data_IF_314623126043
#
_entry.id   IF_314623126043
#
_cell.length_a   1.000
_cell.length_b   1.000
_cell.length_c   1.000
_cell.angle_alpha   90.00
_cell.angle_beta   90.00
_cell.angle_gamma   90.00
#
_symmetry.space_group_name_H-M   'P 1'
#
loop_
_entity.id
_entity.type
_entity.pdbx_description
1 polymer ?
#
# COMPACT_ATOMS: atom_id res chain seq x y z
N UNK A 1 -69.29 -22.50 8.83
CA UNK A 1 -68.04 -21.62 10.09
C UNK A 1 -67.31 -22.85 9.39
N UNK A 2 -65.71 -21.60 9.26
CA UNK A 2 -65.47 -21.10 9.57
C UNK A 2 -64.79 -19.84 7.85
N UNK A 3 -65.07 -18.81 8.35
CA UNK A 3 -63.82 -17.81 7.13
C UNK A 3 -62.36 -18.09 7.32
N UNK A 4 -61.81 -18.01 6.33
CA UNK A 4 -60.76 -17.22 5.93
C UNK A 4 -60.31 -16.57 4.61
N UNK A 5 -60.08 -15.40 4.80
CA UNK A 5 -59.77 -14.51 3.78
C UNK A 5 -58.50 -14.43 3.57
N UNK A 6 -57.66 -14.88 2.73
CA UNK A 6 -56.15 -14.96 2.26
C UNK A 6 -55.71 -13.58 1.58
N UNK A 7 -55.74 -12.30 2.43
CA UNK A 7 -54.79 -11.21 1.42
C UNK A 7 -53.62 -11.60 0.85
N UNK A 8 -53.34 -11.93 -0.22
CA UNK A 8 -52.58 -11.32 -0.78
C UNK A 8 -51.80 -9.95 -0.89
N UNK A 9 -50.72 -9.74 0.09
CA UNK A 9 -49.49 -9.19 -0.37
C UNK A 9 -49.15 -9.27 -0.94
N UNK A 10 -48.94 -8.71 -2.43
CA UNK A 10 -48.34 -8.47 -3.28
C UNK A 10 -47.01 -7.46 -3.15
N UNK A 11 -45.70 -8.15 -2.05
CA UNK A 11 -44.33 -7.26 -2.17
C UNK A 11 -43.58 -6.55 -3.69
N UNK A 12 -44.18 -5.51 -3.84
CA UNK A 12 -43.16 -5.60 -5.24
C UNK A 12 -41.94 -5.12 -4.40
N UNK A 13 -40.83 -6.19 -5.33
CA UNK A 13 -39.97 -6.07 -5.21
C UNK A 13 -39.38 -5.41 -5.98
N UNK A 14 -38.93 -3.87 -4.76
CA UNK A 14 -37.44 -2.92 -5.08
C UNK A 14 -36.49 -3.84 -5.88
N UNK A 15 -36.14 -3.61 -6.81
CA UNK A 15 -34.48 -3.72 -7.47
C UNK A 15 -34.07 -3.46 -6.86
N UNK A 16 -33.00 -3.40 -6.11
CA UNK A 16 -31.99 -2.55 -5.57
C UNK A 16 -31.23 -2.59 -7.18
N UNK A 17 -30.82 -1.37 -7.66
CA UNK A 17 -29.98 -1.15 -8.75
C UNK A 17 -28.53 -1.56 -8.58
N UNK A 18 -28.13 -2.69 -9.23
CA UNK A 18 -26.94 -3.36 -9.33
C UNK A 18 -25.99 -2.12 -9.56
N UNK A 19 -25.09 -1.65 -8.60
CA UNK A 19 -24.29 -1.58 -8.38
C UNK A 19 -23.51 -0.94 -10.06
N UNK A 20 -23.83 -2.07 -11.33
CA UNK A 20 -23.72 -1.48 -12.49
C UNK A 20 -24.17 0.15 -13.16
N UNK A 21 -25.57 0.10 -12.72
CA UNK A 21 -25.71 1.11 -13.42
C UNK A 21 -25.40 2.65 -12.54
N UNK A 22 -24.76 2.70 -11.62
CA UNK A 22 -24.21 4.51 -10.71
C UNK A 22 -22.70 4.45 -10.47
N UNK A 23 -22.02 3.77 -11.26
CA UNK A 23 -20.46 4.09 -11.42
C UNK A 23 -20.30 4.64 -12.31
N UNK A 24 -19.39 5.86 -12.15
CA UNK A 24 -18.88 6.75 -13.24
C UNK A 24 -17.59 6.03 -14.03
N UNK A 25 -17.02 5.42 -13.63
CA UNK A 25 -15.98 4.22 -14.19
C UNK A 25 -15.36 3.10 -13.17
N UNK A 26 -14.96 1.86 -13.93
CA UNK A 26 -14.75 1.23 -13.39
C UNK A 26 -12.89 1.07 -13.00
N UNK A 27 -12.87 1.23 -11.19
CA UNK A 27 -11.43 1.15 -10.62
C UNK A 27 -10.48 -0.24 -11.35
N UNK A 28 -9.21 0.05 -11.16
CA UNK A 28 -8.50 -1.05 -11.14
C UNK A 28 -8.21 -1.69 -9.90
N UNK A 29 -8.80 -2.92 -9.23
CA UNK A 29 -8.90 -3.51 -8.08
C UNK A 29 -7.64 -4.09 -7.95
N UNK A 30 -6.64 -4.04 -6.61
CA UNK A 30 -5.38 -5.00 -6.23
C UNK A 30 -6.15 -5.31 -5.25
N UNK A 31 -5.71 -6.58 -4.73
CA UNK A 31 -5.73 -7.49 -3.39
C UNK A 31 -4.87 -7.24 -2.63
N UNK A 32 -5.18 -6.85 -1.30
CA UNK A 32 -4.04 -6.97 -0.02
C UNK A 32 -3.94 -8.20 0.22
N UNK A 33 -2.89 -8.34 0.57
CA UNK A 33 -2.61 -10.43 0.70
C UNK A 33 -1.98 -10.07 2.42
N UNK A 34 -2.38 -10.02 3.83
CA UNK A 34 -1.93 -10.23 4.99
C UNK A 34 -1.31 -11.32 4.95
N UNK A 35 -0.55 -11.83 4.84
CA UNK A 35 0.25 -13.35 5.49
C UNK A 35 0.81 -13.19 6.90
N UNK A 36 0.02 -13.91 7.53
CA UNK A 36 0.50 -14.25 9.15
C UNK A 36 1.57 -15.64 8.92
N UNK A 37 2.45 -15.04 9.46
CA UNK A 37 3.36 -16.24 9.81
C UNK A 37 4.22 -15.96 11.33
N UNK A 38 4.76 -16.80 11.68
CA UNK A 38 5.56 -16.90 12.53
C UNK A 38 6.86 -17.28 12.76
N UNK A 39 8.49 -17.17 13.40
CA UNK A 39 9.63 -17.99 13.67
C UNK A 39 9.46 -18.15 14.32
N UNK A 40 9.01 -18.14 15.34
CA UNK A 40 9.96 -18.92 17.27
C UNK A 40 9.40 -20.75 17.50
N UNK A 41 9.89 -20.69 18.40
CA UNK A 41 9.70 -22.47 18.07
C UNK A 41 8.93 -23.34 19.19
N UNK A 42 7.52 -22.58 18.78
CA UNK A 42 6.05 -23.18 19.55
C UNK A 42 5.22 -23.29 18.47
N UNK A 43 4.68 -22.06 17.72
CA UNK A 43 4.19 -22.17 16.83
C UNK A 43 4.51 -21.60 15.27
N UNK A 44 5.62 -21.75 15.33
CA UNK A 44 6.51 -21.58 13.69
C UNK A 44 6.78 -22.64 12.95
N UNK A 45 6.64 -23.97 13.46
CA UNK A 45 6.89 -25.43 12.89
C UNK A 45 6.41 -25.28 11.55
N UNK A 46 4.95 -24.62 11.03
CA UNK A 46 3.99 -24.95 9.88
C UNK A 46 4.55 -23.74 8.94
N UNK A 47 5.13 -22.69 9.58
CA UNK A 47 5.07 -21.46 9.10
C UNK A 47 6.30 -21.51 7.30
N UNK A 48 7.36 -22.24 7.74
CA UNK A 48 7.75 -22.68 5.87
C UNK A 48 7.12 -22.77 4.82
N UNK A 49 6.00 -23.46 4.91
CA UNK A 49 5.18 -23.69 3.96
C UNK A 49 4.22 -22.19 3.54
N UNK A 50 4.09 -20.88 4.52
CA UNK A 50 3.49 -19.93 4.02
C UNK A 50 4.77 -19.44 3.17
N UNK A 51 6.12 -19.19 3.67
CA UNK A 51 7.07 -18.35 3.07
C UNK A 51 6.80 -19.23 1.53
N UNK A 52 7.15 -19.90 1.16
CA UNK A 52 7.67 -20.93 0.02
C UNK A 52 6.09 -20.61 -0.63
N UNK A 53 4.73 -21.08 -0.47
CA UNK A 53 3.61 -21.16 -1.15
C UNK A 53 3.04 -19.48 -1.59
N UNK A 54 3.60 -18.45 -0.54
CA UNK A 54 3.44 -17.03 -1.04
C UNK A 54 4.52 -16.51 -2.16
N UNK A 55 5.42 -17.11 -1.79
CA UNK A 55 7.31 -16.79 -3.03
C UNK A 55 6.15 -17.60 -4.35
N UNK A 56 5.98 -18.89 -4.01
CA UNK A 56 5.31 -19.21 -5.37
C UNK A 56 4.47 -18.37 -6.45
N UNK A 57 3.26 -17.98 -5.51
CA UNK A 57 2.60 -17.00 -5.91
C UNK A 57 3.25 -16.04 -6.53
N UNK A 58 3.85 -15.23 -5.67
CA UNK A 58 4.49 -13.86 -6.59
C UNK A 58 5.11 -14.06 -7.55
N UNK A 59 6.01 -15.28 -7.40
CA UNK A 59 7.01 -15.24 -8.84
C UNK A 59 6.01 -15.82 -10.02
N UNK A 60 5.11 -16.67 -9.95
CA UNK A 60 4.09 -16.51 -11.00
C UNK A 60 3.65 -15.24 -11.66
N UNK A 61 4.32 -15.05 -12.64
CA UNK A 61 3.73 -13.59 -13.50
C UNK A 61 2.68 -13.88 -13.91
N UNK A 62 1.52 -14.89 -13.63
CA UNK A 62 0.22 -14.64 -14.79
C UNK A 62 -0.46 -13.97 -12.87
N UNK A 63 -0.03 -13.93 -11.84
CA UNK A 63 -0.52 -13.39 -11.12
C UNK A 63 -0.02 -12.19 -10.81
N UNK A 64 -1.10 -11.09 -11.02
CA UNK A 64 -0.65 -9.69 -10.89
C UNK A 64 -2.06 -8.71 -9.88
N UNK A 65 -1.66 -7.38 -9.93
CA UNK A 65 -2.99 -7.00 -8.69
C UNK A 65 -2.89 -7.12 -7.51
N UNK A 66 -1.62 -7.22 -6.72
CA UNK A 66 -1.78 -7.44 -5.80
C UNK A 66 -0.80 -6.62 -4.92
N UNK A 67 -0.70 -6.33 -3.64
CA UNK A 67 -0.17 -6.15 -2.30
C UNK A 67 0.11 -7.30 -1.22
N UNK A 68 1.33 -6.90 -0.51
CA UNK A 68 1.89 -8.24 0.32
C UNK A 68 2.50 -7.75 1.52
N UNK A 69 1.53 -8.12 2.72
CA UNK A 69 2.39 -7.73 4.16
C UNK A 69 2.43 -9.13 4.89
N UNK A 70 3.43 -9.67 5.28
CA UNK A 70 4.27 -10.65 6.48
C UNK A 70 4.16 -10.08 7.60
N UNK A 71 2.64 -10.43 8.03
CA UNK A 71 2.75 -10.09 9.58
C UNK A 71 3.35 -10.82 11.13
N UNK A 72 3.76 -10.32 11.66
CA UNK A 72 5.05 -11.38 12.44
C UNK A 72 4.06 -11.70 13.51
N UNK A 73 3.62 -12.79 14.09
CA UNK A 73 3.17 -13.05 15.35
C UNK A 73 3.97 -13.24 16.35
N UNK A 74 3.69 -13.46 17.69
CA UNK A 74 4.56 -14.05 18.97
C UNK A 74 3.63 -14.64 19.88
N UNK A 75 3.02 -15.20 19.53
CA UNK A 75 2.33 -15.91 20.16
C UNK A 75 3.23 -16.88 21.02
N UNK A 76 2.82 -17.52 22.43
CA UNK A 76 3.85 -18.45 23.37
C UNK A 76 5.15 -17.77 23.30
N UNK A 77 5.44 -16.44 23.08
CA UNK A 77 6.58 -16.06 23.25
C UNK A 77 7.30 -15.91 24.51
N UNK A 78 8.55 -16.56 25.48
CA UNK A 78 8.89 -16.66 26.50
C UNK A 78 7.90 -17.59 26.97
N UNK A 79 7.27 -18.17 26.79
CA UNK A 79 6.28 -18.99 28.03
C UNK A 79 6.86 -19.78 28.91
N UNK A 80 8.20 -20.24 28.31
CA UNK A 80 9.26 -21.02 29.23
C UNK A 80 10.26 -20.99 29.29
N UNK A 81 11.17 -19.52 29.53
CA UNK A 81 11.90 -18.80 29.71
C UNK A 81 13.05 -19.39 28.78
N UNK A 82 13.19 -19.60 27.57
CA UNK A 82 13.69 -19.77 26.18
C UNK A 82 14.55 -18.81 25.57
N UNK A 83 13.98 -17.60 26.06
CA UNK A 83 14.46 -16.03 25.09
C UNK A 83 13.82 -16.38 23.52
N UNK A 84 12.67 -17.19 23.54
CA UNK A 84 11.95 -17.30 22.18
C UNK A 84 10.83 -16.71 22.04
N UNK A 85 11.46 -15.81 20.86
CA UNK A 85 10.36 -14.58 20.08
C UNK A 85 10.61 -14.64 18.82
N UNK A 86 9.43 -13.55 18.34
CA UNK A 86 9.62 -13.15 17.05
C UNK A 86 10.13 -12.20 16.79
N UNK A 87 11.50 -11.16 16.31
CA UNK A 87 11.86 -10.38 16.63
C UNK A 87 10.89 -9.32 15.34
N UNK A 88 10.65 -9.90 14.13
CA UNK A 88 9.88 -9.03 13.55
C UNK A 88 8.62 -8.39 13.99
N UNK A 89 7.51 -9.31 15.09
CA UNK A 89 6.49 -9.03 15.70
C UNK A 89 6.38 -7.76 16.33
N UNK A 90 5.01 -7.14 15.41
CA UNK A 90 4.70 -5.81 15.21
C UNK A 90 3.01 -5.97 16.18
N UNK A 91 3.47 -5.29 17.30
CA UNK A 91 1.99 -5.69 18.55
C UNK A 91 0.79 -5.21 17.62
N UNK A 92 1.58 -3.47 17.47
CA UNK A 92 -0.33 -2.44 16.53
C UNK A 92 -0.68 -3.27 15.48
N UNK A 93 -0.10 -4.05 14.89
CA UNK A 93 -0.92 -4.66 13.59
C UNK A 93 -1.31 -6.23 13.88
N UNK A 94 -0.21 -6.94 14.31
CA UNK A 94 -0.43 -8.69 14.62
C UNK A 94 -1.51 -8.21 15.31
N UNK A 95 -1.45 -8.30 16.94
CA UNK A 95 -2.32 -8.22 17.72
C UNK A 95 -4.04 -7.84 17.20
N UNK A 96 -4.44 -6.94 16.25
CA UNK A 96 -5.28 -6.32 15.84
C UNK A 96 -5.83 -7.46 14.60
N UNK A 97 -4.65 -7.73 13.51
CA UNK A 97 -4.98 -9.08 12.66
C UNK A 97 -5.53 -10.23 12.99
N UNK A 98 -4.78 -10.60 13.79
CA UNK A 98 -5.01 -12.31 14.04
C UNK A 98 -6.39 -12.44 15.37
N UNK A 99 -6.83 -10.83 15.72
CA UNK A 99 -7.92 -11.23 16.58
C UNK A 99 -9.29 -11.10 15.49
N UNK A 100 -9.19 -11.85 14.65
CA UNK A 100 -10.60 -11.74 13.64
C UNK A 100 -11.16 -13.79 13.57
N UNK A 101 -12.04 -14.00 12.79
CA UNK A 101 -12.46 -15.01 12.56
C UNK A 101 -11.91 -15.40 11.77
N UNK A 102 -10.87 -14.53 10.45
CA UNK A 102 -10.62 -15.28 9.46
C UNK A 102 -9.15 -16.02 9.62
N UNK A 103 -8.70 -15.77 10.89
CA UNK A 103 -7.17 -15.91 11.16
C UNK A 103 -7.20 -16.92 12.33
N UNK A 104 -7.20 -18.51 12.23
CA UNK A 104 -7.03 -19.72 12.92
C UNK A 104 -5.72 -20.13 13.19
N UNK A 105 -4.61 -19.49 13.10
CA UNK A 105 -3.47 -20.09 13.26
C UNK A 105 -2.06 -19.56 12.46
N UNK A 106 -1.12 -20.33 12.47
CA UNK A 106 -0.17 -19.90 11.69
C UNK A 106 0.69 -21.08 10.82
N UNK A 107 1.10 -20.97 9.22
CA UNK A 107 1.05 -20.02 8.80
C UNK A 107 -0.55 -19.73 7.82
N UNK A 108 -1.26 -18.68 7.59
CA UNK A 108 -2.32 -18.04 7.20
C UNK A 108 -2.25 -17.01 6.49
N UNK A 109 -3.15 -16.63 5.23
CA UNK A 109 -2.94 -15.52 4.65
C UNK A 109 -4.73 -15.01 4.89
N UNK A 110 -4.89 -13.47 5.04
CA UNK A 110 -6.13 -13.05 4.69
C UNK A 110 -5.76 -12.13 3.17
N UNK A 111 -7.09 -12.25 2.64
CA UNK A 111 -7.14 -11.58 1.39
C UNK A 111 -8.41 -10.50 1.44
N UNK A 112 -7.98 -9.17 1.26
CA UNK A 112 -8.90 -8.21 1.56
C UNK A 112 -9.27 -8.12 3.44
N UNK A 113 -9.49 -8.64 4.04
CA UNK A 113 -9.91 -8.69 4.75
C UNK A 113 -11.42 -9.49 5.08
N UNK A 114 -11.70 -10.27 3.85
CA UNK A 114 -12.67 -11.08 3.78
C UNK A 114 -13.10 -12.47 3.34
N UNK A 115 -11.49 -13.22 2.93
CA UNK A 115 -11.67 -14.60 3.00
C UNK A 115 -9.95 -14.57 3.18
N UNK A 116 -9.77 -16.12 3.98
CA UNK A 116 -8.66 -16.23 4.44
C UNK A 116 -8.64 -17.64 4.44
N UNK A 117 -6.99 -18.37 4.34
CA UNK A 117 -7.16 -19.90 4.45
C UNK A 117 -5.43 -20.18 5.21
N UNK A 118 -5.85 -21.30 5.62
CA UNK A 118 -4.07 -21.64 5.92
C UNK A 118 -3.64 -22.49 4.66
N UNK A 119 -2.28 -22.17 4.35
CA UNK A 119 -1.38 -22.80 3.17
C UNK A 119 -1.16 -24.05 3.76
N UNK A 120 -2.59 -25.01 3.41
CA UNK A 120 -2.59 -26.91 3.39
C UNK A 120 -1.99 -26.60 2.12
N UNK A 121 -2.11 -26.41 1.11
CA UNK A 121 -1.55 -26.75 -0.17
C UNK A 121 -1.39 -25.07 -1.34
N UNK A 122 -0.32 -25.06 -2.29
CA UNK A 122 0.16 -23.81 -3.77
C UNK A 122 -1.10 -23.75 -3.97
N UNK A 123 -2.59 -24.47 -4.48
CA UNK A 123 -3.19 -23.65 -4.80
C UNK A 123 -4.38 -23.11 -4.17
N UNK A 124 -4.45 -22.91 -3.02
CA UNK A 124 -5.55 -22.37 -1.90
C UNK A 124 -5.17 -20.82 -2.40
N UNK A 125 -4.04 -20.56 -2.36
CA UNK A 125 -3.87 -18.87 -2.12
C UNK A 125 -4.53 -18.29 -3.46
N UNK A 126 -4.36 -19.22 -4.68
CA UNK A 126 -4.48 -18.75 -5.75
C UNK A 126 -5.84 -18.89 -6.09
N UNK A 127 -6.23 -19.34 -5.80
CA UNK A 127 -7.92 -20.13 -5.85
C UNK A 127 -8.52 -19.06 -5.20
N UNK A 128 -8.52 -18.70 -3.96
CA UNK A 128 -9.05 -17.52 -3.10
C UNK A 128 -8.42 -16.11 -3.56
N UNK A 129 -7.45 -16.02 -4.13
CA UNK A 129 -7.05 -14.46 -4.99
C UNK A 129 -7.83 -14.17 -6.13
N UNK A 130 -8.02 -15.82 -6.87
CA UNK A 130 -8.98 -15.26 -7.89
C UNK A 130 -10.50 -14.77 -7.72
N UNK A 131 -11.06 -15.35 -6.95
CA UNK A 131 -12.02 -14.92 -6.42
C UNK A 131 -12.39 -13.41 -6.09
N UNK A 132 -11.56 -13.03 -4.64
CA UNK A 132 -11.49 -11.66 -4.42
C UNK A 132 -11.01 -11.07 -5.42
N UNK A 133 -10.10 -11.01 -6.01
CA UNK A 133 -9.69 -10.00 -7.71
C UNK A 133 -10.60 -9.62 -8.42
N UNK A 134 -12.07 -10.05 -8.58
CA UNK A 134 -13.19 -10.02 -9.60
C UNK A 134 -14.38 -8.80 -8.36
N UNK A 135 -13.95 -8.44 -7.03
CA UNK A 135 -14.57 -7.28 -6.45
C UNK A 135 -14.02 -5.83 -6.82
N UNK A 136 -15.30 -5.19 -6.79
CA UNK A 136 -15.27 -4.17 -7.03
C UNK A 136 -14.26 -3.00 -6.42
N UNK A 137 -13.65 -2.39 -7.01
CA UNK A 137 -12.44 -1.39 -6.27
C UNK A 137 -13.00 -0.49 -5.56
N UNK A 138 -14.19 0.30 -5.82
CA UNK A 138 -14.61 1.59 -5.51
C UNK A 138 -14.15 2.75 -5.63
N UNK A 139 -12.46 2.36 -5.60
CA UNK A 139 -11.90 3.81 -6.22
C UNK A 139 -10.83 3.55 -6.41
N UNK A 140 -9.87 4.48 -7.76
CA UNK A 140 -8.46 4.30 -8.25
C UNK A 140 -8.20 5.36 -6.80
N UNK A 141 -6.85 4.54 -6.78
CA UNK A 141 -5.75 5.53 -5.88
C UNK A 141 -4.62 5.70 -6.49
N UNK A 142 -3.86 6.52 -5.84
CA UNK A 142 -2.64 7.13 -6.19
C UNK A 142 -2.18 7.35 -4.71
N UNK A 143 -0.46 7.35 -4.57
CA UNK A 143 0.29 7.17 -3.58
C UNK A 143 1.71 7.86 -3.72
N UNK A 144 2.05 8.69 -2.67
CA UNK A 144 3.24 9.14 -3.03
C UNK A 144 4.05 9.20 -1.45
N UNK A 145 4.19 8.44 -1.22
CA UNK A 145 5.78 8.22 -0.27
C UNK A 145 6.96 8.96 0.07
N UNK A 146 7.16 9.94 0.09
CA UNK A 146 7.98 10.88 0.33
C UNK A 146 9.15 10.51 2.21
N UNK A 147 10.87 9.86 1.23
CA UNK A 147 11.47 9.96 2.68
C UNK A 147 12.39 11.08 2.83
N UNK A 148 12.65 12.12 4.25
CA UNK A 148 13.90 12.36 4.21
C UNK A 148 15.07 11.80 5.07
N UNK A 149 16.11 11.14 4.31
CA UNK A 149 16.94 11.06 4.57
C UNK A 149 17.58 11.46 5.96
N UNK A 150 17.59 12.91 5.93
CA UNK A 150 17.90 13.88 7.23
C UNK A 150 17.59 13.48 8.36
N UNK A 151 15.90 13.67 7.84
CA UNK A 151 15.28 13.34 9.67
C UNK A 151 15.07 12.29 9.72
N UNK A 152 14.71 11.64 8.47
CA UNK A 152 14.22 9.65 9.04
C UNK A 152 13.12 10.11 8.86
N UNK A 153 12.04 10.90 8.42
CA UNK A 153 10.56 10.90 8.44
C UNK A 153 10.40 10.84 7.26
N UNK A 154 9.17 9.61 7.23
CA UNK A 154 8.54 9.26 6.40
C UNK A 154 7.31 10.01 6.09
N UNK A 155 6.80 11.10 4.58
CA UNK A 155 5.36 11.38 4.62
C UNK A 155 4.68 10.36 3.53
N UNK A 156 3.52 10.09 3.38
CA UNK A 156 2.87 9.39 2.78
C UNK A 156 1.62 10.26 2.26
N UNK A 157 1.54 10.97 0.98
CA UNK A 157 0.17 11.75 -0.05
C UNK A 157 -0.61 10.51 -0.69
N UNK A 158 -1.63 10.37 0.13
CA UNK A 158 -2.75 9.54 -0.93
C UNK A 158 -3.92 10.03 -1.57
N UNK A 159 -4.21 10.72 -2.77
CA UNK A 159 -5.45 10.50 -3.65
C UNK A 159 -6.05 9.69 -3.81
N UNK A 160 -7.62 9.47 -3.34
CA UNK A 160 -8.55 8.59 -4.08
C UNK A 160 -9.63 8.86 -4.70
N UNK A 161 -9.89 8.32 -6.12
CA UNK A 161 -11.02 9.07 -6.68
C UNK A 161 -11.69 8.12 -6.77
N UNK A 162 -12.58 8.41 -6.23
CA UNK A 162 -14.07 7.32 -6.31
C UNK A 162 -15.15 7.16 -7.57
N UNK A 163 -15.43 5.77 -8.04
CA UNK A 163 -16.01 5.17 -8.84
C UNK A 163 -17.66 5.55 -8.50
N UNK A 164 -18.20 5.50 -7.62
CA UNK A 164 -19.55 5.33 -7.06
C UNK A 164 -19.47 6.28 -5.58
N UNK A 165 -20.81 6.74 -5.31
CA UNK A 165 -21.12 7.08 -3.89
C UNK A 165 -20.75 6.12 -2.92
N UNK A 166 -20.07 6.70 -2.01
CA UNK A 166 -19.78 5.31 -0.82
C UNK A 166 -19.96 6.59 0.67
N UNK A 167 -20.22 5.71 1.90
CA UNK A 167 -19.64 6.34 3.59
C UNK A 167 -19.11 5.88 4.08
N UNK A 168 -18.34 5.67 5.12
CA UNK A 168 -17.53 5.86 6.16
C UNK A 168 -16.28 4.66 5.92
N UNK A 169 -15.91 5.15 4.72
CA UNK A 169 -14.62 4.68 3.88
C UNK A 169 -13.52 5.73 4.87
N UNK A 170 -12.55 4.60 5.14
CA UNK A 170 -11.14 5.30 5.22
C UNK A 170 -9.91 4.33 5.30
N UNK A 171 -9.02 5.48 5.09
CA UNK A 171 -7.73 4.50 4.67
C UNK A 171 -6.65 4.39 5.77
N UNK A 172 -6.08 3.44 5.88
CA UNK A 172 -4.44 3.31 6.32
C UNK A 172 -3.36 3.10 5.80
N UNK A 173 -2.24 3.28 6.08
CA UNK A 173 -0.81 2.77 5.73
C UNK A 173 -0.07 2.01 5.86
N UNK A 174 0.27 0.73 5.27
CA UNK A 174 1.01 -0.33 6.50
C UNK A 174 2.55 0.05 5.67
N UNK A 175 3.48 -0.35 6.44
CA UNK A 175 4.97 0.00 5.79
C UNK A 175 5.51 -1.27 5.91
N UNK A 176 6.03 -1.85 4.96
CA UNK A 176 6.44 -3.31 4.51
C UNK A 176 8.11 -2.96 4.42
N UNK A 177 9.07 -3.89 5.16
CA UNK A 177 10.54 -4.30 4.06
C UNK A 177 10.92 -5.30 3.36
N UNK A 178 11.33 -5.31 2.51
CA UNK A 178 11.48 -6.37 1.81
C UNK A 178 13.15 -7.32 2.17
N UNK A 179 13.03 -8.37 1.80
CA UNK A 179 14.55 -9.20 2.19
C UNK A 179 15.13 -8.95 3.45
N UNK A 180 14.53 -8.40 4.79
CA UNK A 180 14.92 -8.34 6.31
C UNK A 180 15.93 -9.29 6.56
N UNK A 181 17.07 -9.24 7.01
CA UNK A 181 18.19 -10.65 7.31
C UNK A 181 19.22 -9.69 8.22
N UNK A 182 19.22 -11.00 9.27
CA UNK A 182 19.73 -10.28 10.55
C UNK A 182 20.31 -11.69 11.08
N UNK A 183 22.23 -11.89 10.76
CA UNK A 183 22.59 -12.70 10.62
C UNK A 183 23.27 -12.92 11.99
N UNK A 184 22.60 -13.99 12.68
CA UNK A 184 23.45 -14.59 13.94
C UNK A 184 22.64 -13.82 15.15
N UNK A 185 21.32 -13.03 14.89
CA UNK A 185 20.71 -12.51 16.10
C UNK A 185 19.50 -13.15 16.26
N UNK A 186 19.01 -13.15 17.46
CA UNK A 186 18.12 -14.22 17.97
C UNK A 186 16.94 -13.42 17.51
N UNK A 187 15.84 -14.21 17.28
CA UNK A 187 14.47 -13.84 17.02
C UNK A 187 14.55 -13.55 15.62
N UNK A 188 15.12 -14.12 14.51
CA UNK A 188 15.23 -14.01 13.56
C UNK A 188 15.89 -15.29 12.42
N UNK A 189 15.42 -16.12 13.27
CA UNK A 189 15.65 -17.54 12.79
C UNK A 189 13.70 -18.04 12.14
N UNK A 190 14.00 -19.18 11.88
CA UNK A 190 12.67 -19.70 11.60
C UNK A 190 12.46 -21.62 11.63
N UNK A 191 11.80 -21.87 13.10
CA UNK A 191 11.06 -23.14 13.56
C UNK A 191 10.90 -23.71 12.03
N UNK A 192 11.27 -25.55 11.82
CA UNK A 192 11.23 -25.86 10.75
C UNK A 192 10.23 -27.70 10.73
N UNK A 193 8.94 -27.56 10.74
CA UNK A 193 8.64 -28.96 10.41
C UNK A 193 9.14 -29.95 9.26
N UNK A 194 9.84 -29.46 8.12
CA UNK A 194 10.04 -29.96 7.25
C UNK A 194 10.97 -30.57 6.60
N UNK A 195 12.38 -30.10 8.06
CA UNK A 195 13.75 -30.57 8.07
C UNK A 195 14.23 -32.42 7.73
N UNK A 196 14.77 -32.71 7.35
CA UNK A 196 15.64 -33.87 7.24
C UNK A 196 15.61 -34.55 7.88
N UNK A 197 16.55 -33.79 9.29
CA UNK A 197 17.15 -34.23 10.61
C UNK A 197 15.83 -34.90 11.06
N UNK A 198 14.60 -34.20 11.42
CA UNK A 198 13.02 -34.33 12.87
C UNK A 198 11.88 -33.97 12.09
N UNK A 199 11.85 -33.71 10.75
CA UNK A 199 10.66 -32.66 10.41
C UNK A 199 9.32 -33.81 10.29
N UNK A 200 8.34 -32.95 10.72
CA UNK A 200 6.79 -33.98 10.87
C UNK A 200 6.68 -34.58 9.76
N UNK A 201 7.03 -33.60 8.15
CA UNK A 201 6.75 -33.16 7.27
C UNK A 201 8.00 -33.28 6.11
N UNK A 202 9.31 -34.20 6.88
CA UNK A 202 10.20 -34.19 5.79
C UNK A 202 10.33 -34.73 3.90
N UNK A 203 9.44 -35.23 3.71
CA UNK A 203 8.92 -35.13 2.11
C UNK A 203 8.49 -34.38 1.06
N UNK A 204 7.83 -33.58 2.17
CA UNK A 204 7.41 -32.12 1.09
C UNK A 204 8.45 -31.19 0.71
N UNK A 205 8.22 -31.42 -0.59
CA UNK A 205 9.72 -30.40 -0.93
C UNK A 205 9.66 -28.79 -0.28
N UNK A 206 10.18 -28.21 0.45
CA UNK A 206 10.04 -26.69 0.95
C UNK A 206 11.28 -26.53 0.52
N UNK A 207 11.62 -25.19 -0.80
CA UNK A 207 12.35 -24.48 -1.04
C UNK A 207 11.76 -23.03 -1.41
N UNK A 208 12.73 -22.17 -1.05
CA UNK A 208 12.44 -20.43 -1.43
C UNK A 208 13.55 -20.45 -2.55
N UNK A 209 13.59 -18.99 -3.25
CA UNK A 209 14.64 -18.51 -3.57
C UNK A 209 15.64 -18.02 -2.79
N UNK A 210 15.65 -18.50 -1.21
CA UNK A 210 16.71 -17.94 -0.20
C UNK A 210 16.98 -19.28 0.74
N UNK A 211 16.31 -20.03 0.69
CA UNK A 211 16.36 -21.31 1.85
C UNK A 211 15.38 -22.60 0.94
N UNK A 212 16.45 -23.75 1.20
CA UNK A 212 16.11 -25.14 1.02
C UNK A 212 15.76 -25.45 2.63
N UNK A 213 14.25 -25.53 3.14
CA UNK A 213 13.90 -25.31 4.01
C UNK A 213 14.27 -27.18 4.56
N UNK A 214 14.19 -28.22 3.95
CA UNK A 214 14.56 -29.40 4.18
C UNK A 214 16.01 -29.53 4.37
N UNK A 215 16.78 -29.16 4.17
CA UNK A 215 18.50 -29.18 4.56
C UNK A 215 18.69 -28.41 6.14
N UNK A 216 17.52 -27.85 6.48
CA UNK A 216 18.14 -27.19 7.63
C UNK A 216 16.88 -27.33 9.06
N UNK A 217 17.33 -27.59 10.05
CA UNK A 217 16.47 -28.12 10.82
C UNK A 217 17.19 -28.37 12.26
N UNK A 218 16.02 -28.20 14.22
CA UNK A 218 15.04 -27.87 13.42
C UNK A 218 14.62 -26.72 13.38
N UNK A 219 15.71 -25.22 13.52
CA UNK A 219 15.44 -24.58 13.22
C UNK A 219 16.28 -24.07 12.16
N UNK A 220 15.83 -23.25 11.10
CA UNK A 220 16.62 -22.39 10.17
C UNK A 220 17.14 -20.86 10.90
N UNK A 221 18.79 -21.26 10.35
CA UNK A 221 18.86 -20.40 11.41
C UNK A 221 19.27 -18.55 11.01
N UNK A 222 19.07 -18.09 11.57
CA UNK A 222 19.03 -16.24 11.05
C UNK A 222 20.19 -15.70 9.68
N UNK A 223 21.41 -16.33 9.63
CA UNK A 223 22.40 -16.95 8.60
C UNK A 223 22.07 -17.08 7.31
N UNK A 224 20.94 -17.69 7.54
CA UNK A 224 20.50 -17.83 6.19
C UNK A 224 19.17 -17.14 5.67
N UNK A 225 18.33 -16.84 6.62
CA UNK A 225 16.80 -16.07 6.43
C UNK A 225 16.47 -15.31 5.49
N UNK A 226 15.76 -15.03 5.24
CA UNK A 226 15.74 -13.68 4.50
C UNK A 226 14.50 -13.22 4.56
N UNK A 227 14.11 -12.96 5.43
CA UNK A 227 12.39 -12.45 5.28
C UNK A 227 11.64 -11.40 4.40
N UNK A 228 10.76 -11.59 3.25
CA UNK A 228 10.29 -10.62 2.73
C UNK A 228 8.90 -10.19 3.41
N UNK A 229 8.51 -8.64 2.76
CA UNK A 229 7.54 -7.79 2.84
C UNK A 229 7.45 -7.90 4.45
N UNK A 230 7.93 -7.71 4.99
CA UNK A 230 7.85 -7.88 6.59
C UNK A 230 7.22 -6.39 7.09
N UNK A 231 5.84 -6.92 7.63
CA UNK A 231 5.47 -5.36 8.15
C UNK A 231 6.22 -4.66 9.04
N UNK A 232 6.30 -3.72 9.16
CA UNK A 232 7.27 -2.47 9.94
C UNK A 232 6.10 -1.35 10.73
N UNK A 233 5.03 -1.18 9.94
CA UNK A 233 3.81 -0.50 10.74
C UNK A 233 2.64 -0.05 9.93
N UNK A 234 1.53 0.02 10.54
CA UNK A 234 0.38 0.30 10.01
C UNK A 234 -0.07 1.82 11.07
N UNK A 235 -0.58 2.46 9.83
CA UNK A 235 -0.69 4.01 10.30
C UNK A 235 -2.29 4.24 10.27
N UNK A 236 -3.10 5.14 11.01
CA UNK A 236 -2.73 5.29 11.80
C UNK A 236 -2.47 4.03 12.82
N UNK A 237 -3.46 2.41 12.93
CA UNK A 237 -3.84 1.52 13.13
C UNK A 237 -4.88 0.62 12.14
N UNK A 238 -5.19 -0.48 12.91
CA UNK A 238 -5.63 -1.73 12.35
C UNK A 238 -7.39 -0.89 11.21
N UNK A 239 -7.49 -0.22 11.94
CA UNK A 239 -9.26 -0.03 11.48
C UNK A 239 -9.23 1.48 10.57
N UNK A 240 -7.72 1.89 10.42
CA UNK A 240 -8.03 3.30 9.36
C UNK A 240 -8.68 4.37 10.37
N UNK A 241 -7.75 5.66 9.76
CA UNK A 241 -7.82 6.83 10.14
C UNK A 241 -9.34 7.30 9.72
N UNK A 242 -9.94 7.89 10.90
CA UNK A 242 -11.69 8.11 10.51
C UNK A 242 -11.41 9.70 9.56
N UNK A 243 -10.18 10.43 9.82
CA UNK A 243 -10.23 11.48 9.22
C UNK A 243 -9.67 11.53 7.65
N UNK A 244 -9.45 10.21 7.66
CA UNK A 244 -8.41 10.14 5.88
C UNK A 244 -9.70 10.68 4.74
N UNK A 245 -10.64 10.67 5.00
CA UNK A 245 -12.03 10.61 4.42
C UNK A 245 -13.23 11.51 4.78
N UNK A 246 -13.73 12.12 4.16
CA UNK A 246 -15.39 12.81 4.25
C UNK A 246 -16.09 11.49 4.70
N UNK A 247 -17.05 11.83 5.28
CA UNK A 247 -18.36 10.70 6.24
C UNK A 247 -19.33 10.16 4.75
N UNK A 248 -19.20 11.16 3.78
CA UNK A 248 -19.97 10.70 2.35
C UNK A 248 -18.80 10.92 1.28
N UNK A 249 -18.48 10.07 0.44
CA UNK A 249 -17.94 10.67 -0.68
C UNK A 249 -18.88 10.52 -2.01
N UNK A 250 -18.98 11.00 -2.98
CA UNK A 250 -19.64 11.19 -4.06
C UNK A 250 -19.01 10.60 -5.05
N UNK A 251 -19.53 10.00 -6.36
CA UNK A 251 -18.94 9.21 -7.60
C UNK A 251 -18.43 10.25 -8.12
N UNK A 252 -17.25 10.20 -8.97
CA UNK A 252 -16.50 11.24 -9.37
C UNK A 252 -15.78 11.74 -8.55
N UNK A 253 -15.75 11.80 -6.99
CA UNK A 253 -15.02 12.80 -6.05
C UNK A 253 -13.51 12.40 -6.45
N UNK A 254 -12.64 12.98 -6.01
CA UNK A 254 -11.45 13.10 -5.52
C UNK A 254 -10.86 13.61 -4.28
N UNK A 255 -10.19 12.97 -3.57
CA UNK A 255 -10.38 13.08 -2.05
C UNK A 255 -8.24 12.58 -1.88
N UNK A 256 -7.93 14.11 -1.34
CA UNK A 256 -6.25 13.57 -1.09
C UNK A 256 -6.54 13.91 0.69
N UNK A 257 -5.62 13.02 1.21
CA UNK A 257 -5.28 12.88 2.64
C UNK A 257 -3.45 13.14 2.61
N UNK A 258 -2.84 13.07 3.63
CA UNK A 258 -1.49 12.86 4.06
C UNK A 258 -1.55 12.68 5.29
N UNK A 259 -0.91 11.55 5.29
CA UNK A 259 -0.87 10.93 6.80
C UNK A 259 0.02 12.02 7.79
N UNK A 260 0.13 11.45 8.87
CA UNK A 260 0.90 12.29 9.83
C UNK A 260 2.75 11.19 9.44
N UNK A 261 3.22 12.56 9.51
CA UNK A 261 5.12 12.56 9.69
C UNK A 261 5.53 10.83 9.94
N UNK A 262 6.00 9.54 9.57
CA UNK A 262 6.52 8.64 10.73
C UNK A 262 8.19 8.73 10.70
N UNK A 263 8.61 8.44 11.94
CA UNK A 263 9.99 8.41 11.95
C UNK A 263 10.45 7.05 11.62
N UNK A 264 11.22 6.47 10.61
CA UNK A 264 11.74 5.62 10.25
C UNK A 264 12.94 4.92 11.05
N UNK A 265 12.84 3.37 11.86
CA UNK A 265 14.25 3.91 12.27
C UNK A 265 15.60 3.61 11.16
N UNK A 266 16.49 3.15 12.07
CA UNK A 266 17.74 3.09 11.08
C UNK A 266 18.37 1.73 11.34
N UNK A 267 17.61 0.73 12.13
CA UNK A 267 17.46 -0.69 11.60
C UNK A 267 16.56 -1.02 10.51
N UNK A 268 15.46 -0.05 9.52
CA UNK A 268 15.20 -0.42 8.51
C UNK A 268 16.33 -0.04 7.17
N UNK A 269 16.11 -0.98 6.39
CA UNK A 269 16.60 -0.25 4.96
C UNK A 269 15.84 0.27 4.54
N UNK A 270 15.62 1.39 4.20
CA UNK A 270 14.50 2.49 3.88
C UNK A 270 14.69 2.07 1.83
N UNK A 271 15.89 1.35 1.38
CA UNK A 271 16.03 1.05 -0.22
C UNK A 271 14.77 -0.48 -0.31
N UNK A 272 14.88 -0.98 1.09
CA UNK A 272 13.39 -2.20 0.65
C UNK A 272 12.58 -1.69 1.12
N UNK A 273 11.90 -0.57 1.57
CA UNK A 273 10.62 -0.06 1.98
C UNK A 273 9.91 0.22 1.37
N UNK A 274 8.45 -0.02 1.67
CA UNK A 274 7.39 0.62 1.19
C UNK A 274 6.22 0.62 1.80
N UNK A 275 5.23 1.51 1.06
CA UNK A 275 4.05 2.39 1.99
C UNK A 275 3.12 1.42 0.89
N UNK A 276 2.35 0.85 1.66
CA UNK A 276 0.96 0.27 0.97
C UNK A 276 -0.18 0.98 1.52
N UNK A 277 -0.99 1.77 1.17
CA UNK A 277 -2.25 2.27 1.31
C UNK A 277 -3.52 1.20 1.06
N UNK A 278 -4.27 1.08 2.17
CA UNK A 278 -5.42 0.85 2.13
C UNK A 278 -6.87 1.19 1.98
N UNK A 279 -7.62 1.12 1.05
CA UNK A 279 -8.79 1.73 1.12
C UNK A 279 -10.02 0.91 2.20
N UNK A 280 -10.51 1.26 3.54
CA UNK A 280 -11.33 0.12 4.12
C UNK A 280 -12.51 0.54 4.05
N UNK A 281 -13.86 -0.19 3.97
CA UNK A 281 -14.86 0.21 4.28
C UNK A 281 -14.79 -0.41 5.98
N UNK A 282 -15.02 1.32 6.31
CA UNK A 282 -15.30 1.16 7.99
C UNK A 282 -16.27 0.58 8.84
N UNK A 283 -17.57 -0.09 7.52
CA UNK A 283 -18.03 -0.52 8.60
C UNK A 283 -18.20 -2.01 8.70
N UNK A 284 -17.72 -2.53 7.83
CA UNK A 284 -17.21 -3.96 7.66
C UNK A 284 -15.81 -4.75 8.01
N UNK A 285 -15.13 -3.38 7.72
CA UNK A 285 -13.53 -3.66 8.50
C UNK A 285 -12.88 -4.25 6.81
N UNK A 286 -13.38 -4.19 5.68
CA UNK A 286 -12.84 -5.17 4.57
C UNK A 286 -12.21 -3.97 4.12
N UNK A 287 -10.76 -4.50 3.26
CA UNK A 287 -9.87 -3.60 2.47
C UNK A 287 -10.60 -3.83 1.20
N UNK A 288 -11.43 -2.34 0.48
CA UNK A 288 -11.90 -2.58 -0.71
C UNK A 288 -11.21 -2.92 -2.17
N UNK A 289 -9.76 -1.66 -1.15
CA UNK A 289 -8.74 -1.68 -2.31
C UNK A 289 -7.49 -1.21 -1.72
N UNK A 290 -6.25 -1.51 -2.74
CA UNK A 290 -4.92 -0.87 -2.27
C UNK A 290 -4.00 -0.46 -3.28
N UNK A 291 -3.25 0.33 -2.87
CA UNK A 291 -1.95 0.51 -3.76
C UNK A 291 -0.67 1.20 -2.94
N UNK A 292 0.48 0.32 -3.39
CA UNK A 292 1.55 0.04 -2.68
C UNK A 292 2.75 1.45 -4.01
N UNK A 293 3.52 1.62 -2.94
CA UNK A 293 4.88 2.46 -3.93
C UNK A 293 6.07 2.02 -3.16
N UNK A 294 6.88 2.22 -3.22
CA UNK A 294 8.52 2.83 -2.90
C UNK A 294 9.04 3.49 -2.19
N UNK A 295 9.71 3.71 -1.42
CA UNK A 295 9.67 5.37 -0.98
C UNK A 295 10.31 6.44 -1.93
N UNK A 296 9.87 7.10 -2.31
CA UNK A 296 9.84 8.26 -3.34
C UNK A 296 9.58 8.03 -5.02
N UNK A 297 8.86 7.17 -4.73
CA UNK A 297 8.02 6.62 -6.13
C UNK A 297 6.26 6.88 -6.05
N UNK A 298 6.37 8.02 -6.80
CA UNK A 298 4.65 7.98 -7.11
C UNK A 298 4.21 6.70 -8.36
N UNK A 299 2.87 6.30 -7.33
CA UNK A 299 1.89 4.62 -7.70
C UNK A 299 1.15 5.16 -8.27
N UNK A 300 0.14 4.81 -9.18
CA UNK A 300 -1.36 4.88 -9.65
C UNK A 300 -1.99 3.60 -10.01
N UNK A 301 -2.93 3.29 -9.43
CA UNK A 301 -3.60 2.33 -9.89
C UNK A 301 -4.47 2.55 -11.06
N UNK A 302 -5.06 3.31 -11.69
CA UNK A 302 -5.82 3.71 -13.07
C UNK A 302 -4.56 3.50 -14.40
N UNK A 303 -4.28 3.18 -15.05
CA UNK A 303 -4.44 2.95 -16.69
C UNK A 303 -4.64 3.98 -17.18
N UNK A 304 -3.61 5.03 -17.51
CA UNK A 304 -3.42 6.09 -17.73
C UNK A 304 -4.15 7.73 -17.35
N UNK A 305 -4.52 7.42 -15.92
CA UNK A 305 -4.45 8.98 -14.80
C UNK A 305 -2.81 9.22 -15.40
N UNK A 306 -2.63 10.89 -15.16
CA UNK A 306 -1.63 11.57 -14.84
C UNK A 306 -0.79 10.47 -13.47
N UNK A 307 0.23 9.84 -14.01
CA UNK A 307 1.52 10.01 -13.20
C UNK A 307 1.49 11.54 -12.74
N UNK A 308 1.53 12.13 -11.82
CA UNK A 308 2.18 13.66 -11.32
C UNK A 308 3.63 13.26 -11.95
N UNK A 309 4.38 13.52 -13.07
CA UNK A 309 5.19 13.18 -13.49
C UNK A 309 6.01 13.40 -12.93
N UNK A 310 6.60 12.93 -11.74
CA UNK A 310 7.96 13.41 -11.37
C UNK A 310 9.10 12.86 -11.90
N UNK A 311 9.15 13.58 -12.77
CA UNK A 311 10.39 13.87 -13.72
C UNK A 311 11.34 14.66 -13.13
N UNK A 312 12.50 14.53 -12.77
CA UNK A 312 13.31 15.26 -12.18
C UNK A 312 13.43 16.60 -12.28
N UNK A 313 12.55 17.57 -11.89
CA UNK A 313 12.09 18.80 -11.87
C UNK A 313 12.64 19.46 -10.73
N UNK A 314 13.34 20.58 -10.09
CA UNK A 314 13.86 21.60 -9.38
C UNK A 314 13.40 23.00 -9.47
N UNK A 315 13.11 23.86 -8.87
CA UNK A 315 13.24 25.21 -8.98
C UNK A 315 14.73 25.67 -8.26
N UNK A 316 15.52 26.44 -9.06
CA UNK A 316 16.74 27.46 -8.54
C UNK A 316 16.43 28.62 -8.78
N UNK A 317 17.38 30.28 -8.25
CA UNK A 317 17.04 29.68 -6.66
C UNK A 317 15.38 29.32 -5.85
N UNK A 318 15.35 28.77 -5.19
CA UNK A 318 14.21 28.90 -4.12
C UNK A 318 14.63 29.10 -2.72
N UNK A 319 14.07 29.80 -2.13
CA UNK A 319 13.53 31.08 -2.50
C UNK A 319 13.66 31.94 -3.37
N UNK A 320 12.94 33.13 -3.64
CA UNK A 320 13.42 33.80 -4.94
C UNK A 320 12.40 35.06 -4.69
N UNK A 321 13.26 36.68 -5.17
CA UNK A 321 12.46 37.49 -4.71
C UNK A 321 11.95 37.95 -5.89
N UNK A 322 12.59 37.50 -7.01
CA UNK A 322 12.13 38.35 -8.41
C UNK A 322 12.16 37.09 -9.35
N UNK A 323 12.95 36.14 -9.60
CA UNK A 323 12.75 35.06 -10.83
C UNK A 323 13.59 33.56 -10.16
N UNK A 324 12.85 32.43 -11.02
CA UNK A 324 14.08 31.12 -9.88
C UNK A 324 13.23 30.45 -11.73
N UNK A 325 14.77 29.80 -11.79
CA UNK A 325 14.58 28.30 -13.03
C UNK A 325 13.83 27.48 -12.51
N UNK A 326 12.83 27.21 -13.21
CA UNK A 326 12.41 25.55 -13.26
C UNK A 326 13.31 24.87 -14.48
N UNK A 327 14.14 23.62 -13.50
CA UNK A 327 14.93 22.96 -14.64
C UNK A 327 13.70 21.37 -14.45
N UNK A 328 13.50 20.94 -15.43
CA UNK A 328 12.79 19.48 -15.46
C UNK A 328 13.05 18.57 -16.98
N UNK A 329 12.98 17.05 -16.68
CA UNK A 329 13.12 16.45 -18.04
C UNK A 329 11.55 16.19 -18.93
N UNK A 330 11.44 15.96 -20.04
CA UNK A 330 10.16 15.56 -20.67
C UNK A 330 10.65 14.50 -21.83
N UNK A 331 9.83 13.79 -21.74
CA UNK A 331 9.85 12.22 -22.21
C UNK A 331 9.23 12.64 -24.01
N UNK A 332 8.91 13.60 -24.09
CA UNK A 332 8.41 14.45 -25.52
C UNK A 332 8.44 15.38 -25.77
N UNK A 333 9.11 16.20 -27.16
CA UNK A 333 8.72 17.43 -27.53
C UNK A 333 7.02 17.87 -27.57
N UNK A 334 6.72 18.88 -27.21
CA UNK A 334 5.41 19.26 -27.17
C UNK A 334 4.92 20.55 -26.56
N UNK A 335 3.99 21.29 -26.86
CA UNK A 335 3.51 22.27 -26.30
C UNK A 335 2.69 22.31 -24.80
N UNK A 336 3.03 22.76 -24.06
CA UNK A 336 3.02 23.04 -22.79
C UNK A 336 2.20 23.95 -22.45
N UNK A 337 1.21 24.02 -20.96
CA UNK A 337 0.74 25.13 -20.14
C UNK A 337 1.48 25.33 -18.53
N UNK A 338 2.19 26.11 -18.71
CA UNK A 338 2.44 26.74 -17.15
C UNK A 338 1.89 27.20 -16.64
N UNK A 339 1.42 27.17 -15.04
CA UNK A 339 0.29 27.62 -14.33
C UNK A 339 0.75 27.37 -13.38
N UNK A 340 0.98 28.96 -12.25
CA UNK A 340 1.05 28.88 -11.42
C UNK A 340 0.09 28.92 -10.28
N UNK A 341 -0.05 28.98 -9.23
CA UNK A 341 -1.14 29.08 -8.13
C UNK A 341 -0.91 28.96 -6.66
N UNK A 342 -1.41 30.14 -6.01
CA UNK A 342 -1.21 30.21 -4.50
C UNK A 342 -1.41 29.00 -3.87
N UNK A 343 -0.98 29.47 -2.88
CA UNK A 343 -1.41 28.69 -1.09
C UNK A 343 -2.94 28.33 -1.15
N UNK A 344 -3.94 29.14 -1.96
CA UNK A 344 -5.61 28.31 -1.94
C UNK A 344 -6.09 27.87 -3.45
N UNK A 345 -5.12 27.62 -3.92
CA UNK A 345 -5.43 27.47 -4.86
C UNK A 345 -5.75 28.05 -6.11
N UNK A 346 -5.75 29.34 -6.04
CA UNK A 346 -6.08 30.19 -7.16
C UNK A 346 -5.08 30.29 -8.06
N UNK A 347 -5.67 30.31 -9.46
CA UNK A 347 -4.18 30.92 -10.64
C UNK A 347 -4.13 32.33 -10.71
N UNK A 348 -2.41 32.32 -10.31
CA UNK A 348 -1.87 33.48 -10.83
C UNK A 348 -1.45 33.93 -11.93
N UNK A 349 -0.92 32.48 -12.64
CA UNK A 349 -0.56 32.75 -13.94
C UNK A 349 -0.42 31.76 -14.59
N UNK A 350 -0.91 31.84 -16.22
CA UNK A 350 -1.01 30.59 -16.96
C UNK A 350 0.15 31.34 -18.28
N UNK A 351 0.46 30.21 -18.99
CA UNK A 351 1.50 30.69 -20.31
C UNK A 351 1.35 29.41 -20.84
N UNK A 352 2.13 29.27 -22.02
CA UNK A 352 2.11 28.52 -23.01
C UNK A 352 3.65 27.85 -23.16
N UNK A 353 3.98 26.54 -22.97
CA UNK A 353 5.30 26.60 -23.09
C UNK A 353 6.07 25.89 -23.75
N UNK A 354 6.80 25.78 -24.96
CA UNK A 354 7.31 24.91 -25.88
C UNK A 354 8.38 24.07 -25.04
N UNK A 355 7.85 22.82 -25.03
CA UNK A 355 8.97 21.61 -24.20
C UNK A 355 9.89 20.85 -25.11
N UNK A 356 11.15 20.68 -24.72
CA UNK A 356 11.47 19.34 -25.57
C UNK A 356 11.84 18.25 -25.26
N UNK A 357 12.00 17.18 -25.84
CA UNK A 357 12.43 15.79 -25.34
C UNK A 357 13.74 16.22 -24.44
N UNK A 358 13.89 15.42 -23.31
CA UNK A 358 14.77 15.70 -22.35
C UNK A 358 14.70 16.56 -21.39
N UNK A 359 16.39 17.55 -21.45
CA UNK A 359 16.14 18.54 -20.17
C UNK A 359 16.01 19.51 -20.87
N UNK A 360 15.05 20.33 -20.00
CA UNK A 360 14.45 21.63 -20.18
C UNK A 360 14.93 22.77 -18.70
N UNK A 361 14.74 24.11 -19.07
CA UNK A 361 14.62 24.96 -18.63
C UNK A 361 14.35 26.16 -18.66
N UNK A 362 13.10 26.49 -17.97
CA UNK A 362 12.44 27.67 -17.96
C UNK A 362 12.42 28.41 -16.67
N UNK A 363 12.51 30.11 -17.15
CA UNK A 363 12.31 30.78 -16.05
C UNK A 363 10.78 31.58 -15.51
N UNK A 364 10.46 31.37 -14.19
CA UNK A 364 9.51 31.63 -13.22
C UNK A 364 9.12 32.87 -13.02
N UNK A 365 8.70 33.91 -13.52
CA UNK A 365 8.59 35.47 -13.26
C UNK A 365 7.62 35.12 -11.79
N UNK A 366 8.56 35.95 -10.67
CA UNK A 366 7.94 36.26 -9.09
C UNK A 366 8.07 37.54 -9.25
N UNK A 367 8.24 38.61 -9.87
CA UNK A 367 8.39 39.71 -9.16
C UNK A 367 7.32 40.32 -9.02
N UNK A 368 6.50 39.89 -9.85
CA UNK A 368 4.67 40.72 -9.53
C UNK A 368 3.96 39.69 -8.32
N UNK A 369 4.75 38.56 -7.86
CA UNK A 369 4.24 37.91 -6.38
C UNK A 369 4.11 38.35 -5.30
N UNK A 370 2.71 38.26 -4.81
CA UNK A 370 3.54 38.28 -3.46
C UNK A 370 3.71 37.77 -2.71
N UNK A 371 4.65 38.22 -1.34
CA UNK A 371 5.52 37.12 0.03
C UNK A 371 4.65 35.83 0.10
N UNK A 372 4.74 34.94 -0.21
CA UNK A 372 4.45 33.36 -0.25
C UNK A 372 4.91 31.94 -0.55
N UNK A 373 3.39 31.35 -0.64
CA UNK A 373 4.01 29.91 -1.36
C UNK A 373 2.77 29.85 -2.11
N UNK A 374 3.70 29.35 -3.61
CA UNK A 374 2.65 29.17 -4.73
C UNK A 374 3.29 27.34 -5.16
N UNK A 375 2.56 26.99 -5.90
CA UNK A 375 3.17 26.09 -6.71
C UNK A 375 3.00 26.27 -8.19
N UNK A 376 4.14 26.06 -9.02
CA UNK A 376 4.52 25.68 -10.38
C UNK A 376 4.16 24.61 -10.79
N UNK A 377 3.49 24.54 -11.68
CA UNK A 377 2.58 23.36 -12.50
C UNK A 377 3.43 23.86 -14.29
N UNK A 378 3.37 22.20 -15.03
CA UNK A 378 3.95 22.43 -16.28
C UNK A 378 2.49 21.23 -16.66
N UNK A 379 1.44 21.67 -17.53
CA UNK A 379 0.38 20.68 -18.04
C UNK A 379 0.55 20.15 -19.54
N UNK A 380 0.86 18.71 -19.84
CA UNK A 380 1.24 18.27 -21.44
C UNK A 380 -0.31 17.25 -21.58
N UNK A 381 -1.00 17.95 -22.71
CA UNK A 381 -2.09 17.39 -22.81
C UNK A 381 -3.45 17.50 -21.90
N UNK A 382 -3.23 18.35 -20.41
CA UNK A 382 -3.85 18.42 -19.59
C UNK A 382 -3.66 17.83 -18.33
N UNK A 383 -2.22 17.02 -18.76
CA UNK A 383 -2.25 16.10 -17.49
C UNK A 383 -0.28 17.24 -17.04
N UNK A 384 -0.62 16.89 -15.32
CA UNK A 384 0.05 17.53 -14.66
C UNK A 384 1.82 16.72 -15.32
N UNK A 385 2.83 17.08 -15.44
CA UNK A 385 3.57 16.80 -16.03
C UNK A 385 5.17 17.73 -14.60
N UNK A 386 4.73 18.58 -14.59
CA UNK A 386 5.74 18.89 -13.20
C UNK A 386 4.76 19.68 -12.20
N UNK A 387 5.25 19.21 -10.64
CA UNK A 387 4.64 20.45 -9.64
C UNK A 387 5.64 20.68 -8.80
N UNK A 388 5.92 22.13 -9.04
CA UNK A 388 7.33 22.14 -7.95
C UNK A 388 6.60 23.47 -6.80
N UNK A 389 7.36 23.15 -6.13
CA UNK A 389 6.99 24.05 -4.47
C UNK A 389 8.19 25.04 -4.68
N UNK A 390 7.37 26.74 -5.36
CA UNK A 390 7.75 28.05 -4.73
C UNK A 390 8.07 28.78 -3.98
N UNK A 391 8.64 29.29 -3.20
CA UNK A 391 8.68 30.18 -1.96
C UNK A 391 9.09 31.61 -2.81
N UNK A 392 8.27 32.74 -2.46
CA UNK A 392 8.52 34.03 -2.80
C UNK A 392 8.76 34.79 -1.61
N UNK A 393 10.00 35.32 -1.39
CA UNK A 393 10.28 35.85 -0.11
C UNK A 393 10.32 37.54 -0.09
N UNK A 394 9.92 38.44 0.52
CA UNK A 394 10.03 40.35 0.72
C UNK A 394 11.61 40.41 -0.36
N UNK A 395 11.23 41.41 -0.96
CA UNK A 395 12.01 42.17 -1.62
C UNK A 395 12.72 43.09 -0.68
#
# INVERSE_FOLDING_TARGET
MKHFLILAAFCSAFFAPSLCEAQTFTPTKRVMIEDHTIGQAWFGWWSPRGIVYLEDFMLNPENSGYEVACIHGNEGANQFGFNNFDAMYLPEYSDAAVNTPLVSGWPHFVLDRKDGASYETEEILPTKFDLVSEDFGYANLTIEPLFDPTLRNLTVTVSAHFAVDAQYFRMAVVLTEDSVHQPGVNGYGQTNAYNFYNGDASDVPMASSSVVFNAHGPVVSSEFMHHRHVARAIIPNYEGDLESLPAQVEADGQYDYTFPAQFISEDYDESKMRAIVLLIDGASGEIVNCLGANFNELQSSSVGAPALASHSSKLFPNPTSQSTTLEFDSPVAHMASLTIVDALGRVVETKALAVNQGHNLTVVDASAMETGTYVVQIHVDGQVMVNEKLFVSAR
#
